data_IF_383157894591
#
_entry.id   IF_383157894591
#
_cell.length_a   1.000
_cell.length_b   1.000
_cell.length_c   1.000
_cell.angle_alpha   90.00
_cell.angle_beta   90.00
_cell.angle_gamma   90.00
#
_symmetry.space_group_name_H-M   'P 1'
#
loop_
_entity.id
_entity.type
_entity.pdbx_description
1 polymer ?
#
# COMPACT_ATOMS: atom_id res chain seq x y z
N UNK A 1 18.22 -1.51 -4.12
CA UNK A 1 18.04 -1.67 -5.79
C UNK A 1 17.27 -2.47 -5.70
N UNK A 2 16.19 -2.40 -5.88
CA UNK A 2 15.27 -4.03 -5.98
C UNK A 2 15.15 -3.82 -7.40
N UNK A 3 15.75 -5.07 -7.95
CA UNK A 3 15.83 -5.21 -9.62
C UNK A 3 14.84 -6.40 -10.18
N UNK A 4 14.28 -6.59 -9.38
CA UNK A 4 13.39 -7.65 -9.67
C UNK A 4 11.65 -7.17 -10.64
N UNK A 5 11.53 -5.79 -10.26
CA UNK A 5 10.19 -5.62 -11.01
C UNK A 5 10.43 -5.02 -12.16
N UNK A 6 11.83 -4.75 -12.91
CA UNK A 6 11.99 -4.53 -14.22
C UNK A 6 12.58 -5.54 -14.54
N UNK A 7 13.06 -6.58 -14.67
CA UNK A 7 13.09 -8.12 -15.19
C UNK A 7 12.75 -7.94 -16.48
N UNK A 8 11.37 -8.28 -16.34
CA UNK A 8 10.21 -8.64 -17.60
C UNK A 8 9.86 -7.64 -18.25
N UNK A 9 10.51 -6.06 -17.97
CA UNK A 9 10.11 -4.65 -19.03
C UNK A 9 11.05 -4.03 -19.72
N UNK A 10 10.72 -3.17 -20.38
CA UNK A 10 11.06 -2.67 -21.28
C UNK A 10 12.56 -1.51 -20.73
N UNK A 11 13.18 -1.83 -19.78
CA UNK A 11 14.31 -1.63 -18.65
C UNK A 11 14.11 0.06 -18.34
N UNK A 12 12.69 0.48 -18.45
CA UNK A 12 12.44 2.09 -17.89
C UNK A 12 12.15 1.69 -16.56
N UNK A 13 12.07 3.41 -15.98
CA UNK A 13 11.73 2.91 -14.78
C UNK A 13 9.88 3.72 -14.81
N UNK A 14 8.78 3.14 -14.08
CA UNK A 14 7.63 4.32 -14.24
C UNK A 14 7.80 5.66 -14.11
N UNK A 15 9.27 6.20 -13.75
CA UNK A 15 8.83 7.88 -13.51
C UNK A 15 9.67 7.93 -15.12
N UNK A 16 10.84 7.08 -15.56
CA UNK A 16 11.60 7.29 -16.46
C UNK A 16 10.79 7.28 -17.70
N UNK A 17 9.12 6.28 -17.75
CA UNK A 17 8.47 6.60 -18.92
C UNK A 17 7.25 7.43 -18.98
N UNK A 18 6.98 8.23 -17.66
CA UNK A 18 6.62 9.50 -17.50
C UNK A 18 6.82 10.24 -17.80
N UNK A 19 8.52 10.74 -17.83
CA UNK A 19 8.86 11.70 -17.96
C UNK A 19 9.05 12.04 -19.74
N UNK A 20 9.68 10.73 -20.32
CA UNK A 20 9.48 10.45 -21.92
C UNK A 20 8.54 11.31 -22.80
N UNK A 21 6.98 10.08 -21.69
CA UNK A 21 5.82 10.75 -22.39
C UNK A 21 5.34 12.24 -21.99
N UNK A 22 6.28 12.98 -21.23
CA UNK A 22 6.15 14.38 -21.24
C UNK A 22 6.99 15.33 -21.94
N UNK A 23 7.84 14.76 -22.51
CA UNK A 23 8.92 14.97 -23.15
C UNK A 23 10.35 15.65 -22.68
N UNK A 24 10.19 15.27 -21.40
CA UNK A 24 11.39 15.56 -20.28
C UNK A 24 12.45 14.76 -20.35
N UNK A 25 13.51 15.16 -20.92
CA UNK A 25 14.61 14.28 -20.34
C UNK A 25 15.36 14.21 -18.58
N UNK A 26 15.80 13.35 -18.74
CA UNK A 26 16.43 13.07 -17.41
C UNK A 26 17.84 13.08 -17.67
N UNK A 27 18.65 14.46 -17.10
CA UNK A 27 20.03 14.81 -16.87
C UNK A 27 20.61 14.39 -15.64
N UNK A 28 21.18 12.71 -15.57
CA UNK A 28 21.58 12.28 -14.88
C UNK A 28 23.29 13.21 -14.21
N UNK A 29 23.55 13.84 -12.84
CA UNK A 29 24.43 14.25 -12.19
C UNK A 29 25.62 13.01 -12.43
N UNK A 30 26.51 13.61 -13.53
CA UNK A 30 27.82 12.79 -13.76
C UNK A 30 28.81 12.75 -12.70
N UNK A 31 29.14 13.60 -12.05
CA UNK A 31 29.98 14.31 -11.40
C UNK A 31 28.99 14.34 -9.83
N UNK A 32 30.35 13.60 -8.49
CA UNK A 32 30.21 13.26 -7.42
C UNK A 32 29.77 15.16 -6.55
N UNK A 33 30.52 15.76 -7.19
CA UNK A 33 30.69 17.07 -6.38
C UNK A 33 29.66 18.25 -6.57
N UNK A 34 28.44 18.21 -7.71
CA UNK A 34 27.29 18.48 -8.04
C UNK A 34 26.14 17.76 -7.05
N UNK A 35 26.46 16.49 -7.07
CA UNK A 35 25.17 15.54 -6.42
C UNK A 35 25.72 15.84 -5.02
N UNK A 36 26.87 16.17 -4.52
CA UNK A 36 27.21 15.76 -2.71
C UNK A 36 26.46 17.50 -2.44
N UNK A 37 26.98 18.84 -3.57
CA UNK A 37 26.13 20.09 -2.63
C UNK A 37 24.64 19.70 -2.33
N UNK A 38 24.16 19.46 -3.67
CA UNK A 38 22.67 19.30 -3.49
C UNK A 38 21.89 17.97 -2.57
N UNK A 39 22.77 17.37 -2.30
CA UNK A 39 22.32 16.21 -0.97
C UNK A 39 22.49 16.72 0.09
N UNK A 40 23.99 17.59 0.43
CA UNK A 40 23.91 18.49 2.02
C UNK A 40 22.39 19.39 1.84
N UNK A 41 22.49 20.14 0.84
CA UNK A 41 21.66 21.22 1.20
C UNK A 41 20.38 20.44 1.33
N UNK A 42 19.26 19.61 0.35
CA UNK A 42 18.17 18.83 1.20
C UNK A 42 18.61 17.92 2.15
N UNK A 43 19.21 17.42 2.56
CA UNK A 43 19.46 17.05 3.75
C UNK A 43 19.19 17.71 5.27
N UNK A 44 19.95 18.93 4.70
CA UNK A 44 19.84 20.16 6.29
C UNK A 44 18.44 20.78 6.13
N UNK A 45 17.62 20.82 4.62
CA UNK A 45 16.34 21.04 4.66
C UNK A 45 15.24 20.18 5.42
N UNK A 46 15.64 18.83 4.81
CA UNK A 46 14.92 18.02 5.79
C UNK A 46 14.47 18.06 7.14
N UNK A 47 16.05 18.01 7.98
CA UNK A 47 15.95 17.75 9.06
C UNK A 47 15.35 19.16 9.37
N UNK A 48 15.55 20.16 9.16
CA UNK A 48 15.21 21.37 9.62
C UNK A 48 13.68 21.81 9.67
N UNK A 49 12.99 21.11 8.31
CA UNK A 49 11.98 21.51 8.38
C UNK A 49 11.22 20.69 9.27
N UNK A 50 11.22 19.17 9.68
CA UNK A 50 10.93 18.49 10.53
C UNK A 50 11.32 18.90 12.12
N UNK A 51 11.92 19.56 12.21
CA UNK A 51 12.19 20.24 13.91
C UNK A 51 11.42 21.14 13.93
N UNK A 52 10.61 22.34 12.69
CA UNK A 52 10.33 23.63 12.82
C UNK A 52 8.82 23.33 12.55
N UNK A 53 8.47 21.97 12.38
CA UNK A 53 7.47 21.34 12.25
C UNK A 53 6.88 20.89 13.86
N UNK A 54 7.79 20.27 14.43
CA UNK A 54 8.15 20.27 16.02
C UNK A 54 8.17 21.07 16.94
N UNK A 55 8.45 22.59 16.54
CA UNK A 55 8.41 23.40 17.47
C UNK A 55 6.92 23.97 17.32
N UNK A 56 6.33 23.82 16.55
CA UNK A 56 4.82 24.35 16.22
C UNK A 56 3.54 23.39 16.76
N UNK A 57 3.90 22.10 16.71
CA UNK A 57 3.60 21.15 17.57
C UNK A 57 2.61 20.56 16.11
N UNK A 58 2.78 20.56 15.29
CA UNK A 58 2.33 19.94 14.20
C UNK A 58 2.52 18.49 14.31
N UNK A 59 1.36 17.85 13.51
CA UNK A 59 1.68 16.43 14.19
C UNK A 59 0.13 16.11 12.85
N UNK A 60 -0.22 16.84 11.81
CA UNK A 60 -0.95 16.04 10.87
C UNK A 60 -0.30 16.42 9.72
N UNK A 61 -0.93 15.85 8.28
CA UNK A 61 -0.50 16.53 7.20
C UNK A 61 -1.05 17.77 6.64
N UNK A 62 -2.42 17.97 7.20
CA UNK A 62 -3.35 18.90 6.70
C UNK A 62 -2.37 20.67 7.48
N UNK A 63 -2.31 20.00 8.55
CA UNK A 63 -1.68 21.76 9.21
C UNK A 63 0.29 21.20 8.61
N UNK A 64 0.37 20.56 8.20
CA UNK A 64 2.44 20.65 7.97
C UNK A 64 1.76 21.57 6.48
N UNK A 65 0.84 20.66 5.39
CA UNK A 65 0.09 21.75 4.06
C UNK A 65 0.41 23.30 4.47
N UNK A 66 -0.86 23.66 5.77
CA UNK A 66 -0.82 24.97 5.51
C UNK A 66 0.36 25.76 6.54
N UNK A 67 1.42 24.83 7.19
CA UNK A 67 2.59 25.56 7.79
C UNK A 67 3.81 26.01 6.27
N UNK A 68 4.16 25.21 5.07
CA UNK A 68 4.66 24.85 4.20
C UNK A 68 4.87 26.74 3.60
N UNK A 69 3.80 27.16 3.02
CA UNK A 69 4.19 28.06 3.00
C UNK A 69 4.50 29.40 3.47
N UNK A 70 4.28 29.38 4.78
CA UNK A 70 5.21 30.20 5.54
C UNK A 70 6.76 29.83 5.68
N UNK A 71 7.23 28.73 6.23
CA UNK A 71 8.27 28.27 6.63
C UNK A 71 9.01 28.26 4.96
N UNK A 72 8.63 27.89 3.75
CA UNK A 72 9.15 28.39 2.54
C UNK A 72 9.37 29.94 2.55
N UNK A 73 8.38 30.75 3.06
CA UNK A 73 8.84 32.56 2.56
C UNK A 73 10.04 32.83 3.70
N UNK A 74 10.04 32.25 4.70
CA UNK A 74 10.56 32.48 6.07
C UNK A 74 12.65 32.10 5.44
N UNK A 75 12.59 30.69 5.28
CA UNK A 75 13.71 30.09 4.52
C UNK A 75 13.98 30.86 3.06
N UNK A 76 13.37 31.17 2.14
CA UNK A 76 13.79 31.94 0.89
C UNK A 76 14.44 33.10 1.17
N UNK A 77 13.80 34.50 2.25
CA UNK A 77 14.10 35.36 3.21
C UNK A 77 15.58 35.57 3.16
N UNK A 78 16.10 33.88 4.07
CA UNK A 78 17.88 34.19 4.53
C UNK A 78 18.53 33.13 3.31
N UNK A 79 18.21 32.55 2.04
CA UNK A 79 18.83 31.88 1.61
C UNK A 79 18.23 31.85 0.58
N UNK A 80 17.33 32.11 -0.03
CA UNK A 80 17.24 33.01 -1.45
C UNK A 80 18.23 33.52 -2.12
N UNK A 81 18.60 33.57 -3.72
CA UNK A 81 19.41 34.46 -4.46
C UNK A 81 18.58 34.71 -5.44
N UNK A 82 18.88 36.46 -5.95
CA UNK A 82 18.02 36.38 -6.86
C UNK A 82 18.93 35.92 -8.39
N UNK A 83 18.27 35.72 -9.13
CA UNK A 83 18.52 34.65 -10.33
C UNK A 83 19.00 35.47 -11.17
N UNK A 84 20.35 35.09 -11.95
CA UNK A 84 21.20 36.10 -12.89
C UNK A 84 20.25 36.38 -13.72
N UNK A 85 19.34 35.94 -14.41
CA UNK A 85 18.43 36.21 -15.22
C UNK A 85 16.78 36.24 -14.87
N UNK A 86 16.48 37.15 -14.68
CA UNK A 86 14.68 37.03 -14.27
C UNK A 86 13.93 36.82 -15.37
N UNK A 87 13.95 36.01 -16.83
CA UNK A 87 12.83 35.65 -17.44
C UNK A 87 12.97 34.08 -16.77
N UNK A 88 11.71 34.18 -17.08
CA UNK A 88 11.02 32.72 -16.89
C UNK A 88 11.04 32.46 -18.06
N UNK A 89 12.04 31.10 -17.98
CA UNK A 89 12.28 29.85 -19.03
C UNK A 89 11.36 28.42 -18.70
N UNK A 90 10.29 28.39 -17.94
CA UNK A 90 9.51 27.28 -17.55
C UNK A 90 8.62 27.01 -18.66
N UNK A 91 8.91 25.99 -19.58
CA UNK A 91 7.72 25.33 -20.25
C UNK A 91 6.36 25.35 -20.25
N UNK A 92 4.93 25.81 -20.61
CA UNK A 92 4.05 25.41 -20.01
C UNK A 92 3.39 24.35 -20.44
N UNK A 93 2.58 23.59 -19.35
CA UNK A 93 2.00 21.95 -20.18
C UNK A 93 1.10 22.76 -21.77
N UNK A 94 1.42 21.37 -22.36
CA UNK A 94 0.46 21.85 -23.76
C UNK A 94 -0.48 20.65 -23.65
N UNK A 95 -1.22 21.33 -24.56
CA UNK A 95 -2.98 21.36 -24.64
C UNK A 95 -2.73 19.24 -24.59
N UNK A 96 -2.10 18.81 -25.22
CA UNK A 96 -2.16 17.46 -25.65
C UNK A 96 -1.47 16.79 -24.19
N UNK A 97 -0.47 17.30 -23.23
CA UNK A 97 -0.36 16.50 -22.11
C UNK A 97 -0.66 16.77 -21.08
N UNK A 98 -1.08 15.06 -20.77
CA UNK A 98 -1.98 15.09 -19.68
C UNK A 98 -0.84 13.92 -18.34
N UNK A 99 -0.84 15.11 -17.34
CA UNK A 99 0.13 14.49 -16.25
C UNK A 99 -0.61 13.52 -15.81
N UNK A 100 -2.03 13.36 -15.27
CA UNK A 100 -2.40 11.89 -14.53
C UNK A 100 -2.12 11.09 -15.59
N UNK A 101 -2.51 11.07 -16.87
CA UNK A 101 -2.47 9.76 -17.68
C UNK A 101 -1.13 9.29 -17.56
N UNK A 102 0.13 10.24 -17.54
CA UNK A 102 1.19 10.09 -17.96
C UNK A 102 2.14 9.40 -16.31
N UNK A 103 1.48 10.13 -14.99
CA UNK A 103 2.11 10.11 -13.65
C UNK A 103 1.47 8.38 -13.07
N UNK A 104 1.38 7.37 -13.88
CA UNK A 104 0.68 6.20 -13.35
C UNK A 104 1.27 5.00 -13.12
N UNK A 105 1.01 4.22 -12.18
CA UNK A 105 1.96 3.31 -12.21
C UNK A 105 0.97 1.98 -13.16
N UNK A 106 2.28 1.21 -13.86
CA UNK A 106 1.88 0.50 -15.15
C UNK A 106 2.74 -0.48 -15.14
N UNK A 107 1.46 -1.26 -15.11
CA UNK A 107 1.88 -3.02 -14.97
C UNK A 107 1.27 -3.64 -16.47
N UNK A 108 2.16 -4.57 -16.83
CA UNK A 108 2.03 -5.70 -18.29
C UNK A 108 1.17 -6.94 -17.38
N UNK A 109 0.14 -6.96 -17.28
CA UNK A 109 -0.78 -8.35 -17.54
C UNK A 109 -1.14 -9.23 -18.46
N UNK A 110 -0.95 -10.59 -18.71
CA UNK A 110 -1.12 -11.49 -19.18
C UNK A 110 -2.96 -11.68 -19.17
N UNK A 111 -3.81 -11.72 -19.82
CA UNK A 111 -5.03 -12.10 -19.90
C UNK A 111 -5.32 -13.84 -19.86
N UNK A 112 -5.99 -14.48 -19.58
CA UNK A 112 -6.19 -15.35 -19.53
C UNK A 112 -7.37 -16.36 -20.73
N UNK A 113 -7.59 -17.18 -20.82
CA UNK A 113 -8.52 -17.54 -21.73
C UNK A 113 -9.95 -17.61 -21.54
N UNK A 114 -10.27 -17.16 -20.07
CA UNK A 114 -11.51 -16.55 -19.90
C UNK A 114 -11.83 -15.21 -19.43
N UNK A 115 -10.80 -14.31 -19.54
CA UNK A 115 -11.04 -12.97 -19.75
C UNK A 115 -10.56 -12.44 -18.62
N UNK A 116 -9.89 -13.39 -17.49
CA UNK A 116 -9.37 -12.75 -16.43
C UNK A 116 -7.85 -12.12 -16.11
N UNK A 117 -8.12 -11.42 -15.99
CA UNK A 117 -6.15 -11.41 -15.12
C UNK A 117 -6.18 -11.28 -13.42
N UNK A 118 -5.33 -11.19 -13.20
CA UNK A 118 -4.56 -10.74 -12.18
C UNK A 118 -3.89 -10.20 -11.12
N UNK A 119 -4.28 -9.04 -10.97
CA UNK A 119 -3.84 -7.79 -10.06
C UNK A 119 -3.53 -7.75 -8.54
N UNK A 120 -2.28 -7.82 -7.94
CA UNK A 120 -2.41 -7.93 -6.80
C UNK A 120 -3.47 -8.14 -5.87
N UNK A 121 -3.22 -9.83 -5.77
CA UNK A 121 -4.81 -10.43 -5.52
C UNK A 121 -5.68 -10.18 -5.52
N UNK A 122 -6.53 -9.14 -6.22
CA UNK A 122 -7.80 -9.23 -6.95
C UNK A 122 -7.70 -9.76 -8.20
N UNK A 123 -8.56 -10.28 -8.76
CA UNK A 123 -8.83 -10.95 -9.84
C UNK A 123 -9.89 -9.90 -10.55
N UNK A 124 -9.50 -9.51 -11.77
CA UNK A 124 -10.18 -9.12 -12.95
C UNK A 124 -10.92 -9.52 -14.03
N UNK A 125 -11.56 -9.55 -14.11
CA UNK A 125 -12.77 -9.73 -15.61
C UNK A 125 -13.48 -9.01 -15.94
N UNK A 126 -12.51 -9.08 -17.34
CA UNK A 126 -12.96 -7.89 -18.58
C UNK A 126 -14.36 -8.67 -18.85
N UNK A 127 -15.38 -7.77 -19.44
CA UNK A 127 -16.94 -7.46 -20.01
C UNK A 127 -16.14 -8.02 -20.78
N UNK A 128 -17.15 -9.25 -21.43
CA UNK A 128 -16.99 -9.99 -22.71
C UNK A 128 -17.33 -8.91 -24.27
N UNK A 129 -16.75 -8.53 -24.33
CA UNK A 129 -17.01 -8.06 -25.79
C UNK A 129 -15.48 -8.11 -27.09
N UNK A 130 -16.09 -7.89 -28.47
CA UNK A 130 -15.46 -8.33 -29.42
C UNK A 130 -14.15 -7.84 -29.50
N UNK A 131 -13.66 -6.94 -28.32
CA UNK A 131 -12.09 -6.40 -27.99
C UNK A 131 -11.42 -7.53 -27.61
N UNK A 132 -12.58 -7.44 -25.87
CA UNK A 132 -12.20 -7.96 -24.84
C UNK A 132 -11.38 -9.83 -25.46
N UNK A 133 -13.00 -10.37 -26.03
CA UNK A 133 -12.29 -11.52 -26.82
C UNK A 133 -10.89 -11.99 -27.72
N UNK A 134 -11.09 -11.10 -28.30
CA UNK A 134 -9.66 -10.41 -28.87
C UNK A 134 -8.35 -10.63 -28.27
N UNK A 135 -8.30 -10.45 -27.05
CA UNK A 135 -7.22 -10.18 -25.98
C UNK A 135 -7.06 -11.49 -25.11
N UNK A 136 -8.33 -12.46 -25.20
CA UNK A 136 -7.72 -13.63 -24.71
C UNK A 136 -5.85 -14.04 -25.52
N UNK A 137 -5.11 -14.51 -24.00
CA UNK A 137 -3.98 -15.06 -23.96
C UNK A 137 -2.60 -13.78 -24.16
N UNK A 138 -3.57 -12.73 -24.45
CA UNK A 138 -2.41 -11.25 -24.34
C UNK A 138 -2.27 -10.49 -23.67
N UNK A 139 -1.49 -9.74 -23.52
CA UNK A 139 -1.09 -8.46 -22.35
C UNK A 139 -1.89 -7.61 -22.66
N UNK A 140 -2.18 -7.03 -21.81
CA UNK A 140 -2.79 -5.42 -21.31
C UNK A 140 -2.10 -4.60 -20.39
N UNK A 141 -2.45 -3.60 -20.63
CA UNK A 141 -1.83 -3.02 -19.52
C UNK A 141 -3.17 -2.78 -18.28
N UNK A 142 -2.37 -2.78 -16.85
CA UNK A 142 -2.95 -2.71 -15.31
C UNK A 142 -2.26 -1.07 -15.34
N UNK A 143 -3.13 0.08 -15.06
CA UNK A 143 -2.96 1.54 -14.88
C UNK A 143 -3.22 1.87 -13.70
N UNK A 144 -2.43 2.25 -12.42
CA UNK A 144 -2.97 2.26 -10.95
C UNK A 144 -2.83 3.84 -10.49
N UNK A 145 -3.48 4.65 -10.54
CA UNK A 145 -3.55 5.84 -10.10
C UNK A 145 -3.17 6.71 -9.04
N UNK A 146 -2.43 7.81 -8.89
CA UNK A 146 -2.32 8.21 -7.17
C UNK A 146 -3.54 8.17 -6.53
N UNK A 147 -4.83 8.82 -7.22
CA UNK A 147 -6.09 8.69 -6.14
C UNK A 147 -6.73 6.81 -5.85
N UNK A 148 -5.93 6.27 -6.12
CA UNK A 148 -6.18 4.58 -6.36
C UNK A 148 -7.36 4.08 -7.36
N UNK A 149 -7.60 4.77 -8.02
CA UNK A 149 -8.59 4.57 -9.72
C UNK A 149 -7.74 3.13 -10.35
N UNK A 150 -8.18 2.46 -10.77
CA UNK A 150 -7.46 1.72 -11.37
C UNK A 150 -8.21 1.50 -13.34
N UNK A 151 -7.31 1.29 -14.41
CA UNK A 151 -7.80 1.06 -15.72
C UNK A 151 -7.01 -0.07 -16.46
N UNK A 152 -7.70 -0.98 -16.91
CA UNK A 152 -6.90 -1.93 -17.44
C UNK A 152 -7.01 -1.42 -19.24
N UNK A 153 -5.66 -1.08 -19.94
CA UNK A 153 -6.04 -0.69 -20.94
C UNK A 153 -5.47 -1.51 -22.30
N UNK A 154 -5.37 -1.20 -23.34
CA UNK A 154 -5.09 -2.29 -24.54
C UNK A 154 -4.92 -0.93 -25.77
N UNK A 155 -3.22 -1.03 -26.24
CA UNK A 155 -3.45 -0.07 -27.16
C UNK A 155 -4.33 1.52 -27.32
N UNK A 156 -3.92 2.01 -25.51
CA UNK A 156 -4.44 3.29 -25.34
C UNK A 156 -6.19 2.95 -25.20
N UNK A 157 -6.76 1.99 -25.58
CA UNK A 157 -8.30 1.94 -24.81
C UNK A 157 -8.38 1.19 -23.85
N UNK A 158 -9.38 1.41 -22.65
CA UNK A 158 -10.05 1.26 -21.33
C UNK A 158 -10.58 0.02 -21.98
N UNK A 159 -10.61 -0.82 -20.74
CA UNK A 159 -11.31 -2.17 -21.05
C UNK A 159 -12.36 -2.11 -20.12
N UNK A 160 -13.49 -2.11 -19.95
CA UNK A 160 -15.02 -2.47 -19.53
C UNK A 160 -14.31 -3.63 -18.13
N UNK A 161 -14.44 -3.73 -17.27
CA UNK A 161 -13.77 -4.96 -16.05
C UNK A 161 -15.13 -4.84 -15.05
N UNK A 162 -15.18 -5.96 -14.29
CA UNK A 162 -15.33 -6.37 -12.69
C UNK A 162 -14.25 -6.94 -12.15
N UNK A 163 -14.57 -6.53 -10.80
CA UNK A 163 -13.47 -7.14 -9.52
C UNK A 163 -13.90 -8.23 -8.60
N UNK A 164 -12.98 -9.12 -8.43
CA UNK A 164 -13.52 -10.33 -7.49
C UNK A 164 -12.19 -9.92 -6.52
N UNK A 165 -12.40 -9.40 -4.88
CA UNK A 165 -11.35 -9.58 -4.58
C UNK A 165 -10.77 -10.78 -3.92
N UNK A 166 -9.69 -11.64 -4.18
CA UNK A 166 -9.46 -13.22 -3.23
C UNK A 166 -9.31 -12.51 -2.36
N UNK A 167 -8.93 -11.40 -1.27
CA UNK A 167 -9.11 -11.19 0.12
C UNK A 167 -10.44 -11.65 0.86
N UNK A 168 -10.34 -12.90 1.28
CA UNK A 168 -11.63 -13.57 1.76
C UNK A 168 -11.98 -12.61 2.83
N UNK A 169 -12.80 -12.33 2.95
CA UNK A 169 -13.31 -11.46 4.07
C UNK A 169 -14.42 -12.13 4.63
N UNK A 170 -13.98 -13.19 6.23
CA UNK A 170 -14.75 -14.03 6.46
C UNK A 170 -15.76 -13.35 7.48
N UNK A 171 -17.14 -13.62 6.99
CA UNK A 171 -17.80 -13.16 7.95
C UNK A 171 -18.05 -14.05 9.48
N UNK A 172 -17.51 -13.52 10.14
CA UNK A 172 -17.55 -14.38 11.60
C UNK A 172 -19.23 -14.31 11.83
N UNK A 173 -19.55 -15.77 11.74
CA UNK A 173 -20.44 -16.18 12.52
C UNK A 173 -21.04 -15.37 13.45
N UNK A 174 -21.92 -15.44 14.60
CA UNK A 174 -22.44 -15.42 15.52
C UNK A 174 -21.71 -16.53 16.81
N UNK A 175 -20.45 -16.30 17.32
CA UNK A 175 -19.91 -17.06 18.41
C UNK A 175 -21.19 -17.68 19.16
N UNK A 176 -21.52 -18.88 18.70
CA UNK A 176 -21.96 -19.60 19.94
C UNK A 176 -21.37 -20.20 20.99
N UNK A 177 -21.91 -19.88 22.18
CA UNK A 177 -21.32 -20.29 23.37
C UNK A 177 -20.76 -21.71 23.41
N UNK A 178 -19.31 -22.30 23.37
CA UNK A 178 -18.97 -23.15 24.02
C UNK A 178 -18.03 -23.02 24.72
N UNK A 179 -18.30 -23.81 25.72
CA UNK A 179 -17.15 -23.84 26.97
C UNK A 179 -16.04 -24.22 27.16
N UNK A 180 -15.33 -24.75 25.66
CA UNK A 180 -14.17 -25.09 25.49
C UNK A 180 -13.23 -24.13 24.44
N UNK A 181 -14.03 -23.27 23.64
CA UNK A 181 -13.75 -22.78 22.44
C UNK A 181 -13.54 -21.24 22.34
N UNK A 182 -14.20 -20.62 23.62
CA UNK A 182 -14.62 -19.05 23.32
C UNK A 182 -12.71 -18.27 23.71
N UNK A 183 -11.45 -18.57 24.70
CA UNK A 183 -10.47 -18.32 24.78
C UNK A 183 -9.69 -18.56 23.63
N UNK A 184 -9.91 -19.30 22.82
CA UNK A 184 -8.80 -19.32 21.63
C UNK A 184 -9.69 -18.91 20.61
N UNK A 185 -11.27 -18.67 19.93
CA UNK A 185 -11.71 -17.95 19.44
C UNK A 185 -11.30 -16.42 19.77
N UNK A 186 -11.06 -15.93 21.04
CA UNK A 186 -11.19 -14.83 21.35
C UNK A 186 -9.38 -14.26 21.07
N UNK A 187 -8.62 -15.32 21.22
CA UNK A 187 -7.14 -15.51 20.99
C UNK A 187 -6.54 -15.12 19.18
N UNK A 188 -7.64 -15.79 18.28
CA UNK A 188 -7.24 -15.98 17.24
C UNK A 188 -8.26 -14.82 16.87
N UNK A 189 -9.36 -13.74 17.00
CA UNK A 189 -10.04 -12.66 16.81
C UNK A 189 -8.55 -11.77 17.25
N UNK A 190 -8.21 -11.54 18.14
CA UNK A 190 -6.81 -10.69 18.36
C UNK A 190 -5.76 -10.91 17.82
N UNK A 191 -5.09 -11.92 17.52
CA UNK A 191 -4.15 -12.13 16.59
C UNK A 191 -4.69 -11.41 15.05
N UNK A 192 -5.67 -11.85 14.60
CA UNK A 192 -6.07 -11.35 13.17
C UNK A 192 -6.46 -9.54 13.58
N UNK A 193 -6.92 -9.02 14.30
CA UNK A 193 -6.75 -7.93 14.48
C UNK A 193 -5.59 -7.08 13.90
N UNK A 194 -4.47 -7.84 15.29
CA UNK A 194 -3.47 -6.90 15.12
C UNK A 194 -2.01 -7.09 14.15
N UNK A 195 -2.36 -8.43 13.57
CA UNK A 195 -1.65 -8.65 12.37
C UNK A 195 -2.40 -9.55 11.51
N UNK A 196 -3.47 -9.03 11.14
CA UNK A 196 -4.17 -9.86 9.71
C UNK A 196 -2.98 -10.38 8.54
N UNK A 197 -2.68 -12.04 8.72
CA UNK A 197 -2.18 -12.55 7.97
C UNK A 197 -2.33 -12.42 6.13
N UNK A 198 -3.09 -12.07 6.25
CA UNK A 198 -3.98 -11.72 4.92
C UNK A 198 -3.65 -10.09 4.13
N UNK A 199 -3.88 -9.09 5.05
CA UNK A 199 -3.33 -7.62 4.56
C UNK A 199 -2.63 -7.36 3.86
N UNK A 200 -1.36 -8.14 3.97
CA UNK A 200 -0.22 -8.38 2.71
C UNK A 200 -0.78 -8.44 1.53
N UNK A 201 -1.28 -7.87 0.10
CA UNK A 201 -1.56 -8.21 -1.06
C UNK A 201 -0.22 -8.40 -1.82
N UNK A 202 0.74 -7.80 -2.14
CA UNK A 202 1.85 -8.48 -2.35
C UNK A 202 3.44 -7.98 -1.92
N UNK A 203 4.26 -8.74 -2.13
CA UNK A 203 6.11 -8.09 -1.55
C UNK A 203 6.34 -7.58 -2.40
N UNK A 204 6.06 -7.69 -4.06
CA UNK A 204 6.55 -6.40 -4.72
C UNK A 204 5.59 -5.54 -5.08
N UNK A 205 4.29 -4.61 -4.34
CA UNK A 205 3.79 -3.92 -4.62
C UNK A 205 3.97 -2.24 -4.83
N UNK A 206 3.44 -1.37 -5.56
CA UNK A 206 3.81 0.00 -4.83
C UNK A 206 3.70 0.66 -3.35
N UNK A 207 4.14 0.82 -3.05
CA UNK A 207 3.82 1.76 -1.31
C UNK A 207 2.31 2.46 -1.59
N UNK A 208 0.88 2.23 -1.21
CA UNK A 208 0.10 3.07 -1.27
C UNK A 208 -0.43 4.26 -0.05
N UNK A 209 0.72 4.50 0.69
CA UNK A 209 0.80 5.18 2.14
C UNK A 209 0.08 6.34 1.66
N UNK A 210 0.19 7.16 0.53
CA UNK A 210 -0.48 8.80 0.20
C UNK A 210 -1.78 8.20 -0.19
N UNK A 211 -2.61 7.27 -0.51
CA UNK A 211 -3.76 6.92 -1.05
C UNK A 211 -4.77 7.19 0.17
N UNK A 212 -5.55 7.87 0.22
CA UNK A 212 -6.29 8.20 0.71
C UNK A 212 -7.78 7.07 0.14
N UNK A 213 -8.14 6.26 -0.29
CA UNK A 213 -8.95 6.28 -1.23
C UNK A 213 -8.76 5.06 -2.00
N UNK A 214 -9.68 3.72 -2.51
CA UNK A 214 -9.72 3.15 -3.93
C UNK A 214 -9.58 1.74 -3.26
N UNK A 215 -9.67 0.73 -3.83
CA UNK A 215 -9.27 -0.53 -3.84
C UNK A 215 -8.42 -1.83 -2.58
N UNK A 216 -7.29 -0.86 -3.41
CA UNK A 216 -6.21 -1.09 -2.62
C UNK A 216 -5.55 0.05 -1.49
N UNK A 217 -6.06 0.84 -1.00
CA UNK A 217 -5.84 1.72 -0.38
C UNK A 217 -5.55 0.93 1.21
N UNK A 218 -5.06 1.48 2.37
CA UNK A 218 -4.93 0.67 3.39
C UNK A 218 -5.63 1.29 4.01
N UNK A 219 -6.55 0.39 4.85
CA UNK A 219 -7.67 0.66 5.53
C UNK A 219 -6.74 0.89 7.06
N UNK A 220 -7.17 2.83 7.17
CA UNK A 220 -7.07 3.33 8.37
C UNK A 220 -7.50 2.19 9.88
N UNK A 221 -6.32 1.73 10.11
CA UNK A 221 -6.17 1.40 11.71
C UNK A 221 -5.01 1.94 12.46
N UNK A 222 -5.31 2.58 13.48
CA UNK A 222 -4.92 2.24 14.84
C UNK A 222 -3.25 1.99 14.76
N UNK A 223 -2.38 2.31 15.00
CA UNK A 223 -0.93 1.51 15.08
C UNK A 223 -1.03 0.90 16.38
N UNK A 224 -1.64 -0.60 16.45
CA UNK A 224 -1.73 -1.64 17.26
C UNK A 224 -0.16 -1.81 17.73
N UNK A 225 0.06 -1.57 19.00
CA UNK A 225 1.50 -1.95 19.70
C UNK A 225 1.33 -3.32 19.35
N UNK A 226 2.83 -3.32 19.13
CA UNK A 226 3.34 -4.58 18.81
C UNK A 226 3.24 -6.16 20.07
N UNK A 227 1.88 -6.73 19.27
CA UNK A 227 1.28 -8.28 20.39
C UNK A 227 2.70 -8.86 21.12
N UNK A 228 2.84 -8.93 21.96
CA UNK A 228 4.09 -9.89 22.88
C UNK A 228 3.21 -11.21 22.85
N UNK A 229 3.57 -12.19 21.84
CA UNK A 229 3.01 -13.32 22.41
C UNK A 229 3.28 -13.91 23.61
N UNK A 230 4.28 -14.10 23.94
CA UNK A 230 4.25 -14.20 25.48
C UNK A 230 2.98 -13.92 26.77
N UNK A 231 2.34 -12.87 26.08
CA UNK A 231 1.39 -12.32 27.25
C UNK A 231 -0.06 -12.69 26.96
N UNK A 232 0.06 -13.46 25.68
CA UNK A 232 -1.28 -13.22 25.09
C UNK A 232 -1.66 -15.27 25.87
N UNK A 233 -1.23 -15.55 26.44
CA UNK A 233 -1.64 -17.00 26.99
C UNK A 233 -1.52 -16.99 28.62
N UNK A 234 -2.86 -16.35 29.36
CA UNK A 234 -2.97 -16.09 30.31
C UNK A 234 -4.62 -15.91 29.99
N UNK A 235 -5.47 -16.55 30.34
CA UNK A 235 -6.08 -17.57 31.87
C UNK A 235 -5.45 -18.81 31.66
N UNK A 236 -4.47 -18.96 32.91
CA UNK A 236 -4.88 -20.37 32.96
C UNK A 236 -6.21 -21.01 33.25
N UNK A 237 -6.39 -21.87 31.97
CA UNK A 237 -7.71 -22.34 32.93
C UNK A 237 -7.42 -22.80 33.91
N UNK A 238 -8.08 -22.79 34.80
CA UNK A 238 -8.39 -22.90 36.14
C UNK A 238 -8.77 -24.43 36.63
N UNK A 239 -7.72 -25.37 36.58
CA UNK A 239 -8.05 -26.57 36.79
C UNK A 239 -9.13 -26.35 37.77
N UNK A 240 -10.59 -27.02 37.29
CA UNK A 240 -11.49 -27.35 38.36
C UNK A 240 -10.94 -28.14 39.48
N UNK A 241 -11.48 -28.22 40.75
CA UNK A 241 -11.53 -29.29 41.63
C UNK A 241 -11.59 -30.66 41.28
N UNK A 242 -10.69 -31.63 41.72
CA UNK A 242 -10.75 -33.08 41.50
C UNK A 242 -11.95 -33.57 41.63
N UNK A 243 -12.40 -34.18 40.20
CA UNK A 243 -13.90 -35.14 40.45
C UNK A 243 -13.29 -35.73 41.75
N UNK A 244 -14.81 -36.25 42.63
CA UNK A 244 -14.62 -37.43 43.72
C UNK A 244 -14.38 -39.23 42.50
N UNK A 245 -14.20 -39.80 43.45
CA UNK A 245 -14.10 -41.23 43.19
C UNK A 245 -15.38 -41.67 42.13
N UNK A 246 -16.54 -41.44 43.12
CA UNK A 246 -17.46 -41.57 42.89
C UNK A 246 -18.34 -41.17 42.05
N UNK A 247 -17.84 -39.70 41.59
CA UNK A 247 -18.18 -39.02 40.46
C UNK A 247 -17.35 -39.63 39.08
N UNK A 248 -16.23 -39.65 39.09
CA UNK A 248 -15.40 -40.32 37.85
C UNK A 248 -16.17 -42.12 37.70
N UNK A 249 -16.27 -42.86 38.99
CA UNK A 249 -17.39 -44.06 37.98
C UNK A 249 -18.06 -43.73 37.57
N UNK A 250 -18.93 -42.61 37.85
CA UNK A 250 -20.37 -41.94 37.25
C UNK A 250 -20.54 -41.91 36.00
N UNK A 251 -19.43 -41.34 35.32
CA UNK A 251 -18.15 -41.01 34.53
C UNK A 251 -18.00 -42.12 33.31
N UNK A 252 -17.98 -43.39 34.45
CA UNK A 252 -17.13 -44.54 33.42
C UNK A 252 -15.65 -44.23 33.31
N UNK A 253 -15.35 -43.24 33.75
CA UNK A 253 -13.68 -43.23 33.92
C UNK A 253 -13.47 -44.09 35.17
N UNK A 254 -13.63 -45.44 35.57
CA UNK A 254 -13.48 -45.95 36.62
C UNK A 254 -12.08 -46.38 36.60
N UNK A 255 -11.59 -46.45 35.92
CA UNK A 255 -9.88 -46.96 35.70
C UNK A 255 -8.72 -45.56 36.50
N UNK A 256 -9.34 -44.79 36.63
CA UNK A 256 -8.91 -43.54 36.95
C UNK A 256 -9.52 -43.27 38.39
N UNK A 257 -10.22 -44.17 39.07
CA UNK A 257 -10.11 -44.01 40.39
C UNK A 257 -9.15 -44.63 41.36
N UNK A 258 -8.79 -44.35 42.58
CA UNK A 258 -7.42 -44.75 42.97
C UNK A 258 -7.30 -43.70 44.40
#
# INVERSE_FOLDING_TARGET
RNNTASANGDGMTHLGRALHALNIEIICANSPQAKGRVERANGTLQDRLVKAMRLEGISTIDEANAFLPSYMARHNRQFARTPFDPRDLHRPLAPHENIEAEMVWREQRTVTAALTLHYNKALFILEPNRTSQALARKRVEVCEYPDGRIEIRHDGQALPYRVFDKMRRVNQAAVVDNKHLDAALAMARLLQETAPHHRKRNNNEPARTAQTGGMFAASAVATASKVDRRTLCTPKLKRGPRLSETELVARGLAEYAG
#
